data_IF_194511511268
#
_entry.id   IF_194511511268
#
_cell.length_a   1.000
_cell.length_b   1.000
_cell.length_c   1.000
_cell.angle_alpha   90.00
_cell.angle_beta   90.00
_cell.angle_gamma   90.00
#
_symmetry.space_group_name_H-M   'P 1'
#
loop_
_entity.id
_entity.type
_entity.pdbx_description
1 polymer ?
#
# COMPACT_ATOMS: atom_id res chain seq x y z
N UNK A 1 -6.57 10.54 2.77
CA UNK A 1 -5.54 10.03 1.43
C UNK A 1 -3.59 10.95 1.98
N UNK A 2 -2.99 10.11 2.42
CA UNK A 2 -1.46 11.00 2.73
C UNK A 2 -1.07 10.79 1.36
N UNK A 3 -0.55 12.18 0.84
CA UNK A 3 -0.04 12.05 -0.48
C UNK A 3 1.18 11.34 -0.43
N UNK A 4 2.23 11.13 0.52
CA UNK A 4 3.95 10.97 0.97
C UNK A 4 3.68 9.64 2.09
N UNK A 5 3.56 8.73 1.77
CA UNK A 5 3.83 7.35 2.12
C UNK A 5 5.29 6.55 2.32
N UNK A 6 6.53 7.31 1.57
CA UNK A 6 7.41 7.50 1.73
C UNK A 6 8.53 8.57 1.60
N UNK A 7 9.77 8.43 1.91
CA UNK A 7 10.95 9.21 1.94
C UNK A 7 12.04 8.65 1.74
N UNK A 8 13.15 9.38 1.86
CA UNK A 8 14.73 8.66 2.07
C UNK A 8 14.53 7.32 3.00
N UNK A 9 14.97 6.67 3.04
CA UNK A 9 15.09 5.36 4.13
C UNK A 9 13.75 5.61 5.09
N UNK A 10 12.61 5.85 4.37
CA UNK A 10 11.50 5.42 5.29
C UNK A 10 10.46 5.50 4.45
N UNK A 11 9.29 4.57 4.91
CA UNK A 11 8.36 4.19 4.68
C UNK A 11 6.94 3.77 5.78
N UNK A 12 5.70 4.23 5.30
CA UNK A 12 4.64 3.35 6.16
C UNK A 12 3.66 2.77 5.45
N UNK A 13 3.43 1.90 6.55
CA UNK A 13 2.81 0.26 5.91
C UNK A 13 1.38 0.15 6.70
N UNK A 14 0.07 -0.04 6.59
CA UNK A 14 -1.07 -0.69 7.06
C UNK A 14 -1.88 0.66 7.55
N UNK A 15 -2.52 0.49 8.45
CA UNK A 15 -3.60 1.26 8.53
C UNK A 15 -2.64 2.80 9.22
N UNK A 16 -1.88 2.95 9.66
CA UNK A 16 -1.05 4.05 9.41
C UNK A 16 -0.92 4.87 7.84
N UNK A 17 -0.82 4.25 6.34
CA UNK A 17 -1.11 4.66 5.57
C UNK A 17 -1.93 4.90 5.07
N UNK A 18 -3.08 4.04 5.31
CA UNK A 18 -4.80 4.17 4.91
C UNK A 18 -5.38 5.38 6.19
N UNK A 19 -6.01 6.34 5.55
CA UNK A 19 -7.07 6.97 6.01
C UNK A 19 -8.34 6.51 5.47
N UNK A 20 -8.68 4.69 6.70
CA UNK A 20 -9.96 3.94 6.30
C UNK A 20 -10.70 4.17 7.43
N UNK A 21 -11.95 4.69 7.43
CA UNK A 21 -13.15 4.15 8.45
C UNK A 21 -12.99 3.02 8.69
N UNK A 22 -13.35 2.52 9.62
CA UNK A 22 -13.03 0.84 10.34
C UNK A 22 -14.21 0.08 9.93
N UNK A 23 -13.93 -0.67 8.64
CA UNK A 23 -14.81 -1.48 8.11
C UNK A 23 -13.88 -2.91 8.96
N UNK A 24 -14.27 -3.57 9.70
CA UNK A 24 -13.37 -4.69 10.49
C UNK A 24 -13.06 -5.94 9.43
N UNK A 25 -11.46 -5.93 9.47
CA UNK A 25 -10.52 -6.97 8.89
C UNK A 25 -10.15 -6.14 7.71
N UNK A 26 -10.72 -5.60 6.68
CA UNK A 26 -10.08 -4.63 5.45
C UNK A 26 -8.80 -4.42 6.23
N UNK A 27 -8.48 -3.19 7.02
CA UNK A 27 -7.28 -2.35 7.01
C UNK A 27 -5.91 -3.72 7.87
N UNK A 28 -6.25 -5.01 8.37
CA UNK A 28 -5.51 -6.04 8.73
C UNK A 28 -5.03 -6.71 7.46
N UNK A 29 -5.50 -7.23 6.47
CA UNK A 29 -5.09 -7.88 5.46
C UNK A 29 -4.20 -6.61 4.05
N UNK A 30 -5.12 -5.65 4.16
CA UNK A 30 -4.30 -4.30 3.47
C UNK A 30 -3.17 -3.86 4.12
N UNK A 31 -2.74 -4.32 5.56
CA UNK A 31 -1.56 -4.15 6.40
C UNK A 31 -0.87 -5.60 5.49
N UNK A 32 -1.20 -7.06 5.90
CA UNK A 32 -0.49 -7.77 5.39
C UNK A 32 0.18 -7.61 4.48
N UNK A 33 -0.55 -7.00 3.53
CA UNK A 33 -0.25 -7.09 1.95
C UNK A 33 0.72 -6.03 1.58
N UNK A 34 0.92 -4.83 2.51
CA UNK A 34 1.89 -3.94 2.56
C UNK A 34 3.19 -4.65 3.16
N UNK A 35 3.23 -4.96 4.28
CA UNK A 35 4.25 -5.88 4.83
C UNK A 35 5.22 -7.01 3.47
N UNK A 36 4.06 -7.74 3.03
CA UNK A 36 4.62 -8.56 2.41
C UNK A 36 5.31 -7.54 0.69
N UNK A 37 4.79 -6.52 0.77
CA UNK A 37 5.42 -6.00 -0.84
C UNK A 37 6.37 -5.21 -0.44
N UNK A 38 6.49 -4.93 0.71
CA UNK A 38 7.81 -3.94 1.21
C UNK A 38 9.26 -5.37 1.52
N UNK A 39 8.77 -6.43 1.80
CA UNK A 39 9.58 -6.87 2.46
C UNK A 39 10.18 -7.74 1.03
N UNK A 40 9.47 -8.02 -0.23
CA UNK A 40 10.10 -8.57 -1.34
C UNK A 40 10.94 -7.25 -1.86
N UNK A 41 10.70 -6.28 -1.84
CA UNK A 41 11.31 -5.03 -1.90
C UNK A 41 12.83 -4.85 -1.64
N UNK A 42 13.13 -5.02 -0.17
CA UNK A 42 13.83 -5.27 0.81
C UNK A 42 14.71 -6.75 0.13
N UNK A 43 13.93 -7.56 -0.33
CA UNK A 43 15.24 -8.71 -0.45
C UNK A 43 15.51 -8.59 -1.20
N UNK A 44 14.85 -7.83 -2.59
CA UNK A 44 15.55 -7.46 -3.79
C UNK A 44 16.40 -6.34 -3.92
N UNK A 45 16.76 -5.72 -3.15
CA UNK A 45 17.22 -4.56 -2.52
C UNK A 45 18.57 -5.09 -1.65
N UNK A 46 18.98 -5.94 -1.17
CA UNK A 46 19.80 -6.76 -0.26
C UNK A 46 21.34 -5.91 -0.06
N UNK A 47 22.09 -4.68 -0.63
CA UNK A 47 22.78 -4.14 -0.43
C UNK A 47 22.91 -2.86 0.41
N UNK A 48 21.35 -1.47 -0.56
CA UNK A 48 20.38 -0.65 0.55
C UNK A 48 19.00 -0.63 0.86
N UNK A 49 18.33 -1.56 1.72
CA UNK A 49 17.16 -1.27 1.81
C UNK A 49 16.81 -0.45 2.09
N UNK A 50 17.45 0.98 1.74
CA UNK A 50 17.02 2.08 2.37
C UNK A 50 17.06 3.13 1.22
N UNK A 51 17.57 2.24 0.00
CA UNK A 51 17.05 3.19 -1.44
C UNK A 51 15.75 3.93 -1.77
N UNK A 52 15.61 4.79 -2.07
CA UNK A 52 14.67 5.45 -2.42
C UNK A 52 13.80 5.10 -3.38
N UNK A 53 14.72 4.09 -4.54
CA UNK A 53 14.48 3.49 -5.69
C UNK A 53 13.36 2.60 -5.70
N UNK A 54 13.93 1.62 -4.56
CA UNK A 54 13.26 0.71 -3.82
C UNK A 54 11.89 0.84 -3.70
N UNK A 55 12.09 1.97 -1.96
CA UNK A 55 10.85 2.32 -2.03
C UNK A 55 9.34 3.23 -2.50
N UNK A 56 10.26 3.60 -3.99
CA UNK A 56 9.51 4.01 -5.16
C UNK A 56 8.73 2.99 -5.46
N UNK A 57 9.42 1.84 -5.95
CA UNK A 57 8.63 0.84 -6.52
C UNK A 57 7.94 0.06 -5.51
N UNK A 58 7.86 0.30 -3.90
CA UNK A 58 7.04 -0.21 -3.15
C UNK A 58 5.70 0.48 -3.08
N UNK A 59 6.24 1.93 -3.44
CA UNK A 59 4.42 2.89 -3.53
C UNK A 59 3.97 2.87 -4.21
N UNK A 60 4.49 2.40 -5.61
CA UNK A 60 3.71 2.32 -7.03
C UNK A 60 2.81 1.61 -7.10
N UNK A 61 3.62 0.15 -6.47
CA UNK A 61 2.46 -1.59 -6.44
C UNK A 61 1.43 -0.91 -5.55
N UNK A 62 1.75 -0.21 -4.32
CA UNK A 62 0.80 0.24 -3.58
C UNK A 62 -0.44 0.82 -4.39
N UNK A 63 0.20 2.09 -5.02
CA UNK A 63 -0.96 2.78 -5.81
C UNK A 63 -1.96 1.73 -6.46
N UNK A 64 -1.29 1.27 -7.17
CA UNK A 64 -1.84 -0.10 -7.89
C UNK A 64 -2.90 -0.77 -7.46
N UNK A 65 -2.75 -1.58 -6.38
CA UNK A 65 -3.75 -1.86 -5.93
C UNK A 65 -4.73 -1.33 -5.40
N UNK A 66 -4.70 -0.43 -4.49
CA UNK A 66 -5.78 0.55 -4.16
C UNK A 66 -6.30 1.09 -5.19
N UNK A 67 -5.99 1.43 -6.15
CA UNK A 67 -6.77 1.64 -7.50
C UNK A 67 -7.80 1.01 -7.53
N UNK A 68 -7.17 -0.36 -7.63
CA UNK A 68 -7.89 -1.91 -8.19
C UNK A 68 -9.10 -1.98 -6.92
N UNK A 69 -8.31 -2.01 -5.61
CA UNK A 69 -9.54 -1.60 -4.25
C UNK A 69 -11.14 -0.74 -4.91
N UNK A 70 -10.45 0.34 -4.76
CA UNK A 70 -11.39 1.50 -4.87
C UNK A 70 -12.37 1.29 -6.44
N UNK A 71 -11.84 0.76 -6.85
CA UNK A 71 -12.80 0.50 -8.63
C UNK A 71 -13.26 -0.40 -8.12
N UNK A 72 -12.95 -1.93 -7.62
CA UNK A 72 -14.13 -2.53 -7.43
C UNK A 72 -15.07 -2.30 -6.69
N UNK A 73 -14.99 -1.40 -5.74
CA UNK A 73 -16.01 -1.24 -4.44
C UNK A 73 -17.08 -0.45 -5.47
N UNK A 74 -16.50 0.82 -6.06
CA UNK A 74 -17.11 1.97 -6.82
C UNK A 74 -18.30 1.04 -7.75
N UNK A 75 -17.72 -0.39 -8.35
CA UNK A 75 -18.32 -0.73 -9.64
C UNK A 75 -19.46 -1.55 -9.27
N UNK A 76 -19.22 -2.76 -8.02
CA UNK A 76 -20.36 -3.14 -7.38
C UNK A 76 -21.41 -1.98 -6.71
N UNK A 77 -21.28 -1.04 -6.08
CA UNK A 77 -21.94 0.30 -5.96
C UNK A 77 -22.74 0.40 -7.15
N UNK A 78 -22.12 1.01 -8.28
CA UNK A 78 -22.64 1.36 -9.69
C UNK A 78 -23.88 0.02 -10.20
N UNK A 79 -23.54 -1.26 -10.16
CA UNK A 79 -24.30 -1.80 -10.51
C UNK A 79 -25.03 -2.16 -9.43
N UNK A 80 -25.39 -1.92 -8.54
CA UNK A 80 -26.39 -2.65 -7.55
C UNK A 80 -27.67 -0.92 -6.90
N UNK A 81 -27.02 0.22 -7.55
CA UNK A 81 -27.81 1.39 -7.45
C UNK A 81 -28.97 0.92 -8.76
#
# INVERSE_FOLDING_TARGET
>A
HRKQNISHRFAIVGNAAQTLHPIAGQGFNLGIRDVVSLAEEIVQQSEDVGLYQGLMRFSQRREADRSETIWLTSALVHVFS
#
